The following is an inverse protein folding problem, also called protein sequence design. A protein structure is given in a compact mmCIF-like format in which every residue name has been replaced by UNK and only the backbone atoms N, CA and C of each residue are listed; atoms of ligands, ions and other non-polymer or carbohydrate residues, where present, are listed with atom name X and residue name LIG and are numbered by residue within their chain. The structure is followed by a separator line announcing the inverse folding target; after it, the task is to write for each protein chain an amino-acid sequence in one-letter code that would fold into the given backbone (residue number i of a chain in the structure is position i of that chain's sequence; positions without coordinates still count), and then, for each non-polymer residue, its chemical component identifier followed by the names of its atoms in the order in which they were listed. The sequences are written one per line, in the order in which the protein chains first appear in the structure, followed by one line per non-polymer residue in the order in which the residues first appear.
data_IF_370735083663
#
_entry.id   IF_370735083663
#
_cell.length_a   1.000
_cell.length_b   1.000
_cell.length_c   1.000
_cell.angle_alpha   90.00
_cell.angle_beta   90.00
_cell.angle_gamma   90.00
#
_symmetry.space_group_name_H-M   'P 1'
#
loop_
_entity.id
_entity.type
_entity.pdbx_description
1 polymer ?
#
# COMPACT_ATOMS: atom_id res chain seq x y z
N UNK A 1 9.64 13.98 -34.16
CA UNK A 1 9.03 13.44 -32.81
C UNK A 1 10.50 12.82 -32.08
N UNK A 2 11.67 13.48 -31.46
CA UNK A 2 12.92 13.27 -31.08
C UNK A 2 12.05 12.10 -29.66
N UNK A 3 12.27 11.50 -29.50
CA UNK A 3 12.31 10.06 -28.41
C UNK A 3 13.45 10.49 -27.38
N UNK A 4 12.87 10.95 -26.23
CA UNK A 4 14.06 11.44 -25.24
C UNK A 4 14.19 10.04 -24.32
N UNK A 5 15.05 9.36 -24.95
CA UNK A 5 15.67 8.11 -23.99
C UNK A 5 15.97 8.13 -23.22
N UNK A 6 15.71 8.21 -21.67
CA UNK A 6 16.16 8.60 -20.50
C UNK A 6 16.56 6.92 -19.92
N UNK A 7 17.50 6.84 -19.75
CA UNK A 7 17.84 5.73 -18.56
C UNK A 7 17.50 5.06 -17.35
N UNK A 8 16.36 6.04 -17.20
CA UNK A 8 15.93 5.77 -15.85
C UNK A 8 14.00 5.68 -15.78
N UNK A 9 13.58 5.76 -16.69
CA UNK A 9 12.38 5.19 -16.92
C UNK A 9 11.98 3.67 -17.23
N UNK A 10 10.56 3.07 -16.48
CA UNK A 10 10.25 1.82 -17.00
C UNK A 10 10.57 1.95 -18.47
N UNK A 11 11.18 0.62 -19.00
CA UNK A 11 10.96 0.15 -20.34
C UNK A 11 9.38 -0.42 -20.64
N UNK A 12 9.01 0.32 -21.66
CA UNK A 12 7.60 -0.13 -21.94
C UNK A 12 7.52 -1.04 -22.94
N UNK A 13 6.77 -2.33 -22.39
CA UNK A 13 7.12 -3.54 -23.47
C UNK A 13 5.68 -3.96 -24.01
N UNK A 14 4.80 -3.47 -23.66
CA UNK A 14 3.73 -4.26 -24.28
C UNK A 14 2.55 -3.25 -24.24
N UNK A 15 1.36 -3.47 -24.97
CA UNK A 15 -0.19 -3.18 -24.74
C UNK A 15 -0.16 -1.42 -25.73
N UNK A 16 -1.52 -0.96 -24.44
CA UNK A 16 -2.16 0.26 -25.04
C UNK A 16 -0.71 1.54 -25.00
N UNK A 17 -1.14 2.82 -25.37
CA UNK A 17 -0.52 3.80 -25.09
C UNK A 17 -1.14 4.07 -23.35
N UNK A 18 0.26 5.09 -22.46
CA UNK A 18 -0.03 4.91 -21.76
C UNK A 18 -0.54 6.26 -21.75
N UNK A 19 -1.55 6.63 -20.83
CA UNK A 19 -2.21 7.86 -20.08
C UNK A 19 -1.34 8.48 -19.16
N UNK A 20 -1.29 9.68 -18.86
CA UNK A 20 -1.15 10.54 -17.43
C UNK A 20 -1.06 9.94 -16.18
N UNK A 21 -2.82 9.21 -16.21
CA UNK A 21 -3.40 8.68 -15.16
C UNK A 21 -2.52 7.41 -14.64
N UNK A 22 -2.07 6.93 -15.99
CA UNK A 22 -1.52 5.16 -15.98
C UNK A 22 -0.52 6.25 -15.13
N UNK A 23 0.38 6.95 -16.11
CA UNK A 23 1.80 7.36 -15.30
C UNK A 23 1.71 7.70 -14.16
N UNK A 24 0.53 8.09 -13.13
CA UNK A 24 1.05 8.55 -11.91
C UNK A 24 0.70 7.34 -11.29
N UNK A 25 -0.40 6.38 -11.14
CA UNK A 25 -0.90 4.88 -10.68
C UNK A 25 0.46 4.11 -10.96
N UNK A 26 1.52 3.93 -11.99
CA UNK A 26 2.01 3.29 -11.89
C UNK A 26 3.49 4.09 -11.39
N UNK A 27 3.52 5.03 -11.34
CA UNK A 27 4.99 5.74 -10.10
C UNK A 27 4.73 5.28 -8.85
N UNK A 28 2.93 5.55 -8.23
CA UNK A 28 2.72 5.36 -7.13
C UNK A 28 2.70 3.50 -6.50
N UNK A 29 2.60 2.59 -7.58
CA UNK A 29 2.68 1.35 -6.87
C UNK A 29 4.31 0.77 -6.91
N UNK A 30 5.16 1.60 -7.74
CA UNK A 30 6.68 1.45 -7.92
C UNK A 30 7.05 1.90 -6.63
N UNK A 31 6.66 3.08 -6.14
CA UNK A 31 7.09 3.78 -5.08
C UNK A 31 6.37 3.18 -3.45
N UNK A 32 5.57 2.72 -3.43
CA UNK A 32 5.06 1.54 -2.87
C UNK A 32 5.34 0.28 -2.44
N UNK A 33 5.57 -0.47 -3.41
CA UNK A 33 6.13 -2.09 -3.80
C UNK A 33 7.81 -2.20 -3.36
N UNK A 34 8.60 -1.02 -3.52
CA UNK A 34 10.01 -0.83 -3.55
C UNK A 34 10.42 -0.67 -1.85
N UNK A 35 9.65 -0.26 -0.77
CA UNK A 35 9.31 0.06 0.54
C UNK A 35 9.20 -1.89 1.25
N UNK A 36 8.72 -2.34 0.31
CA UNK A 36 8.14 -3.76 1.09
C UNK A 36 9.05 -4.64 1.19
N UNK A 37 9.55 -5.98 2.39
CA UNK A 37 11.05 -6.68 2.49
C UNK A 37 10.20 -7.57 1.59
N UNK A 38 11.01 -8.09 1.55
CA UNK A 38 10.24 -9.75 0.35
C UNK A 38 9.67 -9.70 -0.68
N UNK A 39 8.91 -10.78 -1.17
CA UNK A 39 8.62 -10.96 -2.38
C UNK A 39 6.91 -9.88 -2.30
N UNK A 40 7.23 -8.95 -2.96
CA UNK A 40 5.83 -7.96 -3.05
C UNK A 40 4.93 -8.01 -4.05
N UNK A 41 3.81 -7.69 -3.29
CA UNK A 41 2.96 -7.58 -4.84
C UNK A 41 1.81 -6.29 -4.30
N UNK A 42 1.68 -5.34 -4.94
CA UNK A 42 0.31 -4.57 -4.69
C UNK A 42 -0.24 -3.88 -5.71
N UNK A 43 -1.35 -3.57 -5.71
CA UNK A 43 -2.44 -3.56 -6.31
C UNK A 43 -2.92 -1.78 -6.05
N UNK A 44 -2.66 -0.94 -7.13
CA UNK A 44 -3.53 0.52 -6.75
C UNK A 44 -4.83 0.92 -8.27
N UNK A 45 -5.53 1.72 -7.20
CA UNK A 45 -6.21 2.58 -8.13
C UNK A 45 -6.54 4.30 -7.95
N UNK A 46 -6.29 5.08 -8.77
CA UNK A 46 -6.42 6.12 -8.34
C UNK A 46 -5.30 6.60 -7.48
N UNK A 47 -4.21 6.23 -7.58
CA UNK A 47 -3.07 6.36 -6.83
C UNK A 47 -3.14 6.21 -4.95
N UNK A 48 -4.28 5.05 -4.78
CA UNK A 48 -4.53 4.33 -3.76
C UNK A 48 -4.09 2.93 -3.50
N UNK A 49 -3.52 2.36 -2.83
CA UNK A 49 -3.16 0.57 -2.59
C UNK A 49 -4.79 -0.09 -2.15
N UNK A 50 -5.50 -0.54 -3.32
CA UNK A 50 -7.07 -1.66 -2.82
C UNK A 50 -6.23 -2.85 -2.32
N UNK A 51 -4.77 -3.19 -2.82
CA UNK A 51 -4.15 -4.47 -2.35
C UNK A 51 -2.81 -4.52 -2.09
N UNK A 52 -1.97 -4.92 -1.10
CA UNK A 52 -1.18 -4.90 -1.01
C UNK A 52 -0.64 -6.57 -0.48
N UNK A 53 0.48 -7.44 -0.43
CA UNK A 53 0.95 -8.01 0.24
C UNK A 53 2.46 -8.65 0.19
N UNK A 54 2.79 -8.51 1.01
CA UNK A 54 4.33 -9.49 1.11
C UNK A 54 3.75 -11.22 1.63
N UNK A 55 4.76 -12.14 0.53
CA UNK A 55 4.59 -13.75 0.75
C UNK A 55 6.01 -14.41 0.59
N UNK A 56 5.86 -15.74 0.79
CA UNK A 56 7.00 -16.35 0.59
C UNK A 56 6.90 -16.66 -1.46
N UNK A 57 6.52 -16.66 -1.94
CA UNK A 57 6.36 -16.47 -3.51
C UNK A 57 5.58 -15.38 -4.35
N UNK A 58 6.02 -15.07 -5.09
CA UNK A 58 5.90 -13.55 -5.98
C UNK A 58 3.93 -13.79 -6.18
N UNK A 59 3.92 -15.12 -6.80
CA UNK A 59 2.60 -15.59 -7.09
C UNK A 59 1.66 -15.57 -6.01
N UNK A 60 1.76 -15.86 -4.41
CA UNK A 60 1.36 -15.74 -3.55
C UNK A 60 1.22 -14.46 -3.32
N UNK A 61 1.99 -13.49 -3.14
CA UNK A 61 1.87 -12.11 -2.40
C UNK A 61 0.84 -11.79 -3.82
N UNK A 62 0.89 -11.75 -5.13
CA UNK A 62 0.09 -11.26 -6.26
C UNK A 62 -1.56 -11.18 -5.75
N UNK A 63 -1.93 -12.89 -5.30
CA UNK A 63 -2.89 -13.48 -5.26
C UNK A 63 -3.34 -12.95 -3.79
N UNK A 64 -3.24 -13.10 -3.05
CA UNK A 64 -3.24 -12.31 -1.68
C UNK A 64 -3.63 -10.63 -1.71
N UNK A 65 -3.04 -10.40 -2.78
CA UNK A 65 -2.84 -8.56 -2.61
C UNK A 65 -4.45 -8.69 -3.42
N UNK A 66 -4.49 -9.04 -4.48
CA UNK A 66 -5.88 -9.34 -5.27
C UNK A 66 -6.93 -9.61 -4.62
N UNK A 67 -6.90 -10.26 -3.30
CA UNK A 67 -7.97 -11.12 -2.39
C UNK A 67 -8.58 -10.51 -1.21
N UNK A 68 -7.38 -9.24 -1.11
CA UNK A 68 -7.73 -7.81 -0.52
C UNK A 68 -8.86 -7.51 -0.33
N UNK A 69 -9.03 -6.64 -2.18
CA UNK A 69 -10.29 -6.01 -2.27
C UNK A 69 -10.51 -6.00 -3.51
N UNK A 70 -11.04 -7.83 -4.23
CA UNK A 70 -10.90 -8.24 -5.73
C UNK A 70 -11.86 -7.08 -6.51
N UNK A 71 -12.82 -6.07 -5.68
CA UNK A 71 -13.79 -5.14 -6.48
C UNK A 71 -13.01 -4.44 -6.81
N UNK A 72 -11.92 -3.57 -6.00
CA UNK A 72 -11.23 -2.63 -6.52
C UNK A 72 -10.15 -2.73 -7.70
N UNK A 73 -9.79 -4.10 -7.37
CA UNK A 73 -8.23 -4.29 -7.74
C UNK A 73 -8.66 -4.72 -9.28
N UNK A 74 -9.97 -4.51 -9.54
CA UNK A 74 -10.37 -5.09 -11.55
C UNK A 74 -9.98 -3.68 -11.87
N UNK A 75 -9.24 -3.50 -12.95
CA UNK A 75 -8.81 -2.76 -13.51
C UNK A 75 -7.80 -1.90 -12.75
N UNK A 76 -6.86 -2.31 -11.86
CA UNK A 76 -5.92 -1.87 -10.96
C UNK A 76 -4.67 -1.92 -11.74
N UNK A 77 -3.82 -1.37 -11.30
CA UNK A 77 -2.55 -1.04 -11.50
C UNK A 77 -1.53 -1.92 -10.87
N UNK A 78 -0.88 -3.09 -11.20
CA UNK A 78 0.03 -3.84 -10.43
C UNK A 78 1.15 -3.28 -10.34
N UNK A 79 1.86 -3.17 -9.08
CA UNK A 79 3.36 -3.41 -9.08
C UNK A 79 3.87 -4.40 -8.55
N UNK A 80 5.43 -5.08 -8.81
CA UNK A 80 5.73 -6.52 -7.95
C UNK A 80 7.50 -5.89 -7.87
N UNK A 81 8.08 -6.42 -7.21
CA UNK A 81 9.40 -5.86 -6.60
C UNK A 81 10.41 -7.23 -6.63
N UNK A 82 9.82 -8.54 -7.60
CA UNK A 82 10.63 -8.99 -8.43
C UNK A 82 10.74 -9.16 -9.34
N UNK A 83 10.97 -10.10 -10.64
CA UNK A 83 10.68 -10.52 -12.17
C UNK A 83 9.25 -11.44 -12.12
N UNK A 84 8.62 -11.27 -12.97
CA UNK A 84 7.20 -11.57 -12.86
C UNK A 84 7.36 -13.27 -13.33
N UNK A 85 7.50 -14.21 -12.72
CA UNK A 85 7.73 -15.67 -13.30
C UNK A 85 6.19 -16.37 -14.25
N UNK A 86 6.50 -17.31 -14.33
CA UNK A 86 5.29 -18.49 -15.16
C UNK A 86 3.99 -18.13 -13.91
N UNK A 87 4.44 -18.49 -12.79
CA UNK A 87 3.18 -19.32 -12.14
C UNK A 87 2.81 -17.48 -11.31
N UNK A 88 3.05 -16.85 -11.59
CA UNK A 88 2.63 -15.69 -11.09
C UNK A 88 1.66 -14.57 -12.86
N UNK A 89 2.31 -15.01 -13.44
CA UNK A 89 1.62 -14.73 -14.33
C UNK A 89 0.54 -14.83 -15.07
N UNK A 90 0.06 -16.84 -14.69
CA UNK A 90 -0.83 -17.33 -15.23
C UNK A 90 -1.75 -17.44 -13.78
N UNK A 91 -1.69 -16.71 -12.70
CA UNK A 91 -2.41 -16.27 -11.42
C UNK A 91 -2.85 -14.64 -11.92
N UNK A 92 -2.18 -14.05 -12.95
CA UNK A 92 -2.47 -12.95 -13.19
C UNK A 92 -3.43 -13.22 -14.02
N UNK A 93 -3.32 -14.21 -15.24
CA UNK A 93 -4.14 -14.18 -16.11
C UNK A 93 -5.54 -14.93 -15.91
N UNK A 94 -5.76 -15.28 -14.65
CA UNK A 94 -6.69 -16.25 -14.32
C UNK A 94 -8.08 -15.96 -15.00
N UNK A 95 -9.57 -16.23 -15.56
CA UNK A 95 -10.65 -15.69 -15.76
C UNK A 95 -11.26 -14.76 -14.52
N UNK A 96 -11.82 -13.91 -14.94
CA UNK A 96 -12.63 -13.17 -14.11
C UNK A 96 -11.59 -11.61 -13.62
N UNK A 97 -10.14 -11.83 -13.47
CA UNK A 97 -9.33 -10.75 -13.30
C UNK A 97 -9.15 -9.67 -14.90
N UNK A 98 -9.09 -8.58 -14.54
CA UNK A 98 -8.39 -7.61 -15.78
C UNK A 98 -7.64 -6.44 -15.00
N UNK A 99 -6.71 -6.50 -15.29
CA UNK A 99 -5.28 -5.41 -14.82
C UNK A 99 -5.06 -4.31 -15.99
N UNK A 100 -4.77 -3.23 -15.45
CA UNK A 100 -4.75 -2.34 -16.81
C UNK A 100 -2.87 -2.19 -16.74
N UNK A 101 -2.42 -1.84 -15.50
CA UNK A 101 -1.05 -1.88 -16.51
C UNK A 101 -0.37 -3.19 -15.20
N UNK A 102 0.94 -3.34 -15.22
CA UNK A 102 1.41 -4.07 -14.67
C UNK A 102 2.93 -3.85 -14.83
N UNK A 103 3.87 -3.22 -13.66
CA UNK A 103 5.06 -2.84 -13.40
C UNK A 103 6.12 -3.86 -12.23
N UNK A 104 6.87 -3.87 -13.01
CA UNK A 104 7.97 -5.17 -12.19
C UNK A 104 9.71 -4.99 -12.51
N UNK A 105 10.62 -5.57 -12.04
CA UNK A 105 11.90 -5.17 -12.45
C UNK A 105 12.07 -6.29 -13.74
N UNK A 106 11.50 -7.30 -14.26
CA UNK A 106 11.46 -7.58 -15.41
C UNK A 106 10.09 -8.76 -15.84
N UNK A 107 10.41 -9.32 -16.36
CA UNK A 107 9.18 -10.35 -16.94
C UNK A 107 9.96 -11.41 -17.79
N UNK A 108 10.10 -12.86 -17.01
CA UNK A 108 10.17 -14.09 -17.66
C UNK A 108 9.59 -14.08 -19.03
N UNK A 109 10.35 -14.54 -19.69
CA UNK A 109 9.79 -15.39 -21.53
C UNK A 109 8.65 -15.49 -21.56
N UNK A 110 8.16 -16.87 -20.57
CA UNK A 110 6.93 -17.35 -20.19
C UNK A 110 6.10 -16.75 -19.67
N UNK A 111 6.43 -15.72 -18.46
CA UNK A 111 5.20 -14.96 -18.48
C UNK A 111 5.27 -13.52 -19.10
N UNK A 112 5.96 -13.71 -19.97
CA UNK A 112 5.37 -12.49 -21.06
C UNK A 112 4.31 -12.55 -22.35
N UNK A 113 4.81 -14.43 -22.87
CA UNK A 113 4.13 -15.02 -23.39
C UNK A 113 2.77 -14.91 -23.00
N UNK A 114 2.30 -15.75 -21.64
CA UNK A 114 1.24 -15.89 -20.87
C UNK A 114 0.56 -14.63 -21.01
N UNK A 115 0.70 -13.45 -20.30
CA UNK A 115 0.33 -11.90 -20.44
C UNK A 115 -0.33 -11.29 -21.42
N UNK A 116 0.66 -12.11 -22.94
CA UNK A 116 0.36 -10.67 -24.21
C UNK A 116 -1.01 -11.77 -25.34
N UNK A 117 -0.96 -13.39 -24.31
CA UNK A 117 -1.63 -14.19 -25.06
C UNK A 117 -2.80 -14.58 -24.82
N UNK A 118 -2.70 -15.13 -23.36
CA UNK A 118 -3.91 -15.88 -22.57
C UNK A 118 -5.33 -15.07 -22.30
N UNK A 119 -5.09 -13.71 -21.61
CA UNK A 119 -6.44 -13.21 -20.79
C UNK A 119 -6.86 -12.35 -22.32
N UNK A 120 -8.58 -11.88 -21.43
CA UNK A 120 -9.29 -11.56 -22.31
C UNK A 120 -8.49 -10.02 -22.59
N UNK A 121 -8.35 -9.30 -21.89
CA UNK A 121 -7.43 -8.55 -22.22
C UNK A 121 -6.25 -7.93 -22.52
N UNK A 122 -5.43 -8.98 -23.08
CA UNK A 122 -3.99 -9.22 -23.65
C UNK A 122 -3.86 -8.25 -24.31
N UNK A 123 -4.82 -7.88 -25.25
CA UNK A 123 -4.30 -6.96 -26.22
C UNK A 123 -4.37 -5.02 -25.53
N UNK A 124 -4.74 -5.10 -24.50
CA UNK A 124 -4.54 -3.51 -23.68
C UNK A 124 -3.61 -3.43 -22.82
N UNK A 125 -3.59 -4.77 -22.19
CA UNK A 125 -2.78 -4.25 -20.69
C UNK A 125 -1.25 -3.99 -21.73
N UNK A 126 -0.76 -2.86 -19.98
CA UNK A 126 0.32 -2.03 -20.58
C UNK A 126 1.11 -2.98 -19.53
N UNK A 127 3.15 -3.25 -20.16
CA UNK A 127 3.81 -4.17 -19.53
C UNK A 127 5.38 -3.14 -19.46
N UNK A 128 5.10 -2.97 -18.51
CA UNK A 128 6.58 -2.35 -18.10
C UNK A 128 7.70 -2.67 -16.98
N UNK A 129 8.96 -2.50 -17.54
CA UNK A 129 10.12 -3.22 -17.43
C UNK A 129 10.95 -2.26 -16.26
N UNK A 130 11.47 -2.18 -15.17
CA UNK A 130 12.16 -1.31 -14.26
C UNK A 130 14.00 -1.93 -14.58
N UNK A 131 13.76 -2.82 -14.78
CA UNK A 131 15.27 -3.26 -14.01
C UNK A 131 15.00 -3.39 -12.62
N UNK A 132 16.59 -3.74 -12.39
CA UNK A 132 16.79 -3.83 -10.59
C UNK A 132 16.42 -2.89 -10.34
N UNK A 133 15.78 -2.72 -8.73
CA UNK A 133 15.19 -1.31 -8.35
C UNK A 133 16.66 -0.57 -7.40
N UNK A 134 16.94 0.47 -7.36
CA UNK A 134 17.65 0.98 -6.91
C UNK A 134 17.51 1.65 -6.07
N UNK A 135 18.14 1.68 -4.80
CA UNK A 135 17.88 3.17 -3.50
C UNK A 135 17.38 4.31 -4.34
N UNK A 136 16.03 4.85 -4.17
CA UNK A 136 16.18 6.02 -4.76
C UNK A 136 16.85 7.35 -3.19
N UNK A 137 17.87 8.05 -3.77
CA UNK A 137 18.87 8.71 -3.05
C UNK A 137 18.39 10.26 -3.16
N UNK A 138 17.93 11.24 -2.20
CA UNK A 138 17.72 12.86 -2.38
C UNK A 138 17.16 13.04 -3.71
N UNK A 139 15.46 12.47 -3.91
CA UNK A 139 14.64 12.78 -4.44
C UNK A 139 13.85 13.74 -4.15
N UNK A 140 13.24 15.09 -4.78
CA UNK A 140 12.09 15.84 -4.40
C UNK A 140 10.83 15.62 -5.13
N UNK A 141 9.90 15.49 -4.28
CA UNK A 141 8.40 16.11 -5.01
C UNK A 141 8.50 17.49 -5.22
N UNK A 142 7.76 17.65 -6.25
CA UNK A 142 7.16 19.06 -6.82
C UNK A 142 5.91 19.06 -7.34
N UNK A 143 5.47 19.63 -7.10
CA UNK A 143 3.77 20.11 -7.44
C UNK A 143 3.60 21.38 -7.91
N UNK A 144 3.11 21.73 -9.06
CA UNK A 144 2.17 22.95 -9.92
C UNK A 144 0.93 23.48 -8.54
N UNK A 145 1.30 24.35 -8.39
CA UNK A 145 0.22 25.84 -7.84
C UNK A 145 -0.07 26.61 -8.78
N UNK A 146 -0.97 27.68 -8.65
CA UNK A 146 -0.88 28.72 -9.10
C UNK A 146 -0.04 29.56 -9.15
N UNK A 147 1.03 30.27 -10.14
CA UNK A 147 1.42 30.87 -9.74
C UNK A 147 3.09 30.37 -9.36
N UNK A 148 3.28 29.27 -9.74
CA UNK A 148 4.27 28.53 -9.02
C UNK A 148 4.64 26.92 -8.88
N UNK A 149 5.90 26.62 -8.02
CA UNK A 149 5.82 25.48 -7.42
C UNK A 149 6.44 25.25 -6.43
N UNK A 150 5.53 24.20 -5.47
CA UNK A 150 6.09 23.77 -4.68
C UNK A 150 7.04 22.19 -4.50
N UNK A 151 7.85 22.59 -4.35
CA UNK A 151 9.38 21.70 -3.72
C UNK A 151 9.35 21.48 -2.37
N UNK A 152 9.54 19.82 -2.22
CA UNK A 152 9.94 19.28 -0.84
C UNK A 152 10.82 18.07 -0.88
N UNK A 153 11.42 17.79 0.35
CA UNK A 153 11.80 16.35 -0.10
C UNK A 153 10.66 15.40 0.04
N UNK A 154 11.43 14.56 -0.53
CA UNK A 154 10.46 13.26 -0.36
C UNK A 154 10.54 12.82 0.91
N UNK A 155 9.18 12.17 0.98
CA UNK A 155 9.09 11.24 2.47
C UNK A 155 9.49 10.12 2.10
N UNK A 156 10.82 9.81 2.33
CA UNK A 156 11.66 8.78 2.48
C UNK A 156 11.95 7.70 4.37
N UNK A 157 11.20 8.57 4.91
CA UNK A 157 11.50 8.27 5.98
C UNK A 157 10.92 6.34 6.24
N UNK A 158 11.95 5.48 7.31
CA UNK A 158 11.55 4.71 7.62
C UNK A 158 11.89 4.19 9.11
N UNK A 159 10.89 4.28 9.28
CA UNK A 159 10.99 3.98 10.91
C UNK A 159 11.22 2.58 11.65
N UNK A 160 12.06 1.96 12.19
CA UNK A 160 12.19 0.44 12.51
C UNK A 160 11.00 0.74 13.87
N UNK A 161 9.53 0.41 13.35
CA UNK A 161 8.81 -0.16 13.83
C UNK A 161 9.06 -0.88 15.16
N UNK A 162 9.78 -1.72 15.38
CA UNK A 162 10.67 -2.22 16.38
C UNK A 162 10.96 -1.57 17.57
N UNK A 163 11.78 -0.40 17.18
CA UNK A 163 11.88 0.54 18.43
C UNK A 163 11.52 1.54 18.59
N UNK A 164 10.05 1.88 18.18
CA UNK A 164 8.87 2.55 18.55
C UNK A 164 8.15 2.71 19.64
N UNK A 165 7.75 3.40 20.54
CA UNK A 165 7.55 3.74 22.01
C UNK A 165 6.38 2.57 21.92
N UNK A 166 5.55 1.68 22.54
CA UNK A 166 4.48 1.28 23.60
C UNK A 166 4.15 1.85 24.14
N UNK A 167 2.83 2.41 24.27
CA UNK A 167 2.31 3.28 24.90
C UNK A 167 1.17 2.73 25.93
N UNK A 168 1.21 2.00 25.51
CA UNK A 168 -0.06 1.15 26.12
C UNK A 168 0.08 -0.12 27.39
N UNK A 169 -0.53 -1.04 28.04
CA UNK A 169 0.21 -1.86 28.63
C UNK A 169 0.02 -3.21 28.11
N UNK A 170 -0.80 -3.60 26.88
CA UNK A 170 -0.59 -4.69 26.63
C UNK A 170 0.71 -3.88 25.15
N UNK A 171 1.39 -5.24 25.30
CA UNK A 171 2.74 -5.27 24.34
C UNK A 171 2.26 -5.69 23.01
N UNK A 172 2.23 -5.71 21.62
CA UNK A 172 2.52 -6.23 20.41
C UNK A 172 2.63 -7.82 20.57
N UNK A 173 2.88 -8.42 20.07
CA UNK A 173 3.29 -9.98 19.92
C UNK A 173 4.28 -9.65 18.80
N UNK A 174 5.40 -10.50 18.63
CA UNK A 174 6.05 -10.68 17.38
C UNK A 174 5.26 -10.32 16.05
N UNK A 175 4.27 -11.11 15.66
CA UNK A 175 3.74 -11.26 14.27
C UNK A 175 2.38 -10.14 14.15
N UNK A 176 2.41 -9.45 15.36
CA UNK A 176 1.37 -7.96 15.44
C UNK A 176 2.49 -7.05 15.31
N UNK A 177 3.48 -6.94 15.90
CA UNK A 177 4.94 -5.96 15.40
C UNK A 177 4.78 -5.70 13.53
N UNK A 178 5.08 -7.32 13.13
CA UNK A 178 5.48 -7.43 11.96
C UNK A 178 4.22 -7.02 10.89
N UNK A 179 3.27 -7.20 11.37
CA UNK A 179 1.58 -6.58 10.75
C UNK A 179 1.80 -5.06 10.14
N UNK A 180 1.94 -4.29 11.61
CA UNK A 180 2.28 -3.09 11.88
C UNK A 180 3.12 -2.25 11.33
N UNK A 181 4.15 -3.41 11.19
CA UNK A 181 5.56 -2.70 10.00
C UNK A 181 4.73 -2.38 8.47
N UNK A 182 4.49 -3.77 8.27
CA UNK A 182 3.80 -3.56 6.79
C UNK A 182 2.75 -2.67 6.70
N UNK A 183 1.66 -2.20 7.77
CA UNK A 183 0.62 -1.88 7.87
C UNK A 183 1.19 -0.55 7.61
N UNK A 184 2.27 0.36 8.39
CA UNK A 184 2.58 1.67 8.77
C UNK A 184 3.23 1.93 7.17
N UNK A 185 4.13 0.94 6.39
CA UNK A 185 4.63 1.07 5.14
C UNK A 185 3.84 1.57 4.00
N UNK A 186 2.42 1.06 3.90
CA UNK A 186 1.62 1.08 3.25
C UNK A 186 0.57 2.03 3.51
N UNK A 187 0.91 2.85 4.83
CA UNK A 187 -0.20 3.76 5.33
C UNK A 187 0.72 5.08 4.42
N UNK A 188 2.02 5.27 4.77
CA UNK A 188 2.36 6.05 4.02
C UNK A 188 2.50 6.40 2.35
N UNK A 189 1.64 5.46 2.11
CA UNK A 189 1.48 5.33 0.77
C UNK A 189 -0.15 5.95 -0.28
N UNK A 190 -1.07 6.12 1.14
CA UNK A 190 -2.45 6.11 1.15
C UNK A 190 -2.56 7.44 1.28
N UNK A 191 -3.64 8.19 0.69
CA UNK A 191 -3.94 9.13 0.30
C UNK A 191 -4.57 9.94 2.02
N UNK A 192 -4.21 11.29 2.49
CA UNK A 192 -4.70 11.71 3.74
C UNK A 192 -6.53 12.03 3.92
N UNK A 193 -7.07 11.34 4.72
CA UNK A 193 -6.67 11.17 6.24
C UNK A 193 -6.53 9.84 5.66
N UNK A 194 -5.37 8.85 6.17
CA UNK A 194 -5.23 7.43 5.85
C UNK A 194 -5.47 6.29 6.70
N UNK A 195 -6.06 5.41 6.54
CA UNK A 195 -5.87 4.29 7.55
C UNK A 195 -5.89 2.73 6.99
N UNK A 196 -5.05 1.95 7.03
CA UNK A 196 -4.55 0.78 6.62
C UNK A 196 -4.95 -0.52 7.67
N UNK A 197 -5.77 -1.87 7.52
CA UNK A 197 -5.94 -2.39 8.17
C UNK A 197 -5.45 -3.93 7.30
N UNK A 198 -4.51 -4.41 8.16
CA UNK A 198 -3.65 -5.46 7.70
C UNK A 198 -3.33 -6.68 8.79
N UNK A 199 -3.12 -7.80 7.96
CA UNK A 199 -3.18 -9.15 8.58
C UNK A 199 -2.31 -9.97 8.16
N UNK A 200 -1.33 -11.07 8.40
CA UNK A 200 -0.29 -12.52 8.16
C UNK A 200 0.10 -11.21 7.15
N UNK A 201 1.00 -10.04 6.44
CA UNK A 201 1.25 -9.38 5.67
C UNK A 201 0.61 -8.92 4.26
N UNK A 202 -0.49 -8.74 4.69
CA UNK A 202 -1.94 -8.53 3.80
C UNK A 202 -2.97 -7.24 4.38
N UNK A 203 -3.07 -6.34 3.11
CA UNK A 203 -3.59 -5.55 3.22
C UNK A 203 -5.04 -5.54 3.27
N UNK A 204 -6.11 -5.57 4.21
CA UNK A 204 -7.78 -5.94 4.18
C UNK A 204 -8.28 -4.80 3.81
N UNK A 205 -8.47 -3.74 4.43
CA UNK A 205 -9.05 -2.77 3.85
C UNK A 205 -8.27 -1.21 4.04
N UNK A 206 -8.59 -0.39 2.86
CA UNK A 206 -7.98 1.11 3.10
C UNK A 206 -9.24 1.61 3.14
N UNK A 207 -8.95 3.11 4.15
CA UNK A 207 -9.71 4.29 4.31
C UNK A 207 -8.95 5.64 3.92
N UNK A 208 -8.96 5.80 2.47
CA UNK A 208 -8.25 7.14 2.33
C UNK A 208 -8.71 8.24 1.63
N UNK A 209 -7.92 9.39 1.81
CA UNK A 209 -8.60 11.33 1.09
C UNK A 209 -10.08 11.08 2.27
N UNK A 210 -10.33 10.50 3.31
CA UNK A 210 -11.31 11.05 3.90
C UNK A 210 -11.33 12.58 4.49
N UNK A 211 -12.41 13.60 4.69
CA UNK A 211 -11.80 14.45 5.76
C UNK A 211 -11.92 14.37 7.33
N UNK A 212 -12.60 13.44 8.12
CA UNK A 212 -12.29 12.76 9.34
C UNK A 212 -11.76 11.84 9.31
N UNK A 213 -11.14 11.36 10.48
CA UNK A 213 -10.03 10.30 10.79
C UNK A 213 -11.48 9.21 11.08
N UNK A 214 -12.43 9.44 11.80
CA UNK A 214 -13.21 8.42 12.00
C UNK A 214 -14.06 7.78 10.72
N UNK A 215 -13.99 8.45 10.14
CA UNK A 215 -14.70 8.26 8.40
C UNK A 215 -13.26 7.11 7.63
N UNK A 216 -12.46 7.41 8.05
CA UNK A 216 -11.23 6.93 7.14
C UNK A 216 -11.33 5.43 8.00
N UNK A 217 -11.45 5.37 9.33
CA UNK A 217 -11.31 4.13 10.04
C UNK A 217 -12.40 3.41 9.41
N UNK A 218 -13.35 4.05 9.22
CA UNK A 218 -15.45 3.48 8.92
C UNK A 218 -15.00 2.54 7.73
N UNK A 219 -14.54 3.00 6.34
CA UNK A 219 -14.10 2.75 5.64
C UNK A 219 -13.39 1.48 5.65
N UNK A 220 -12.13 1.72 6.20
CA UNK A 220 -10.92 0.88 6.30
C UNK A 220 -11.56 -0.43 6.49
N UNK A 221 -12.21 -0.20 7.81
CA UNK A 221 -13.14 -1.64 8.69
C UNK A 221 -14.26 -2.48 7.55
N UNK A 222 -15.08 -1.29 7.01
CA UNK A 222 -15.80 -1.88 5.97
C UNK A 222 -15.37 -2.87 4.95
N UNK A 223 -14.15 -2.36 4.50
CA UNK A 223 -13.76 -3.08 3.71
C UNK A 223 -13.26 -4.29 4.25
N UNK A 224 -12.33 -4.67 5.11
CA UNK A 224 -11.79 -5.62 5.83
C UNK A 224 -12.87 -6.09 5.85
N UNK A 225 -13.97 -5.83 6.33
CA UNK A 225 -14.92 -6.84 7.13
C UNK A 225 -14.86 -7.88 8.08
N UNK A 226 -15.20 -8.70 8.55
CA UNK A 226 -14.70 -9.96 9.53
C UNK A 226 -13.05 -10.45 9.49
N UNK A 227 -12.55 -10.23 8.50
CA UNK A 227 -11.25 -10.17 8.20
C UNK A 227 -10.59 -9.16 9.14
N UNK A 228 -11.17 -8.04 9.52
CA UNK A 228 -10.62 -7.50 10.47
C UNK A 228 -10.16 -7.42 11.68
N UNK A 229 -10.88 -9.25 12.40
CA UNK A 229 -10.82 -9.35 13.64
C UNK A 229 -9.55 -10.06 13.76
N UNK A 230 -8.62 -9.49 14.76
CA UNK A 230 -7.23 -10.26 15.15
C UNK A 230 -6.14 -9.06 14.29
N UNK A 231 -6.50 -8.27 13.62
CA UNK A 231 -6.09 -7.15 12.13
C UNK A 231 -5.43 -6.25 13.08
N UNK A 232 -4.41 -5.55 12.59
CA UNK A 232 -3.77 -4.33 12.78
C UNK A 232 -4.23 -3.30 12.22
N UNK A 233 -3.81 -2.52 13.09
CA UNK A 233 -4.53 -0.73 12.23
C UNK A 233 -3.57 0.17 12.56
N UNK A 234 -3.39 1.20 10.91
CA UNK A 234 -1.84 1.84 10.64
C UNK A 234 -3.38 3.41 10.41
N UNK A 235 -2.51 4.64 10.91
CA UNK A 235 -3.22 5.49 11.05
C UNK A 235 -1.86 6.80 10.45
N UNK A 236 -1.91 7.01 9.74
CA UNK A 236 -0.94 8.12 8.64
C UNK A 236 -0.74 9.68 9.77
N UNK A 237 -1.58 9.46 10.54
CA UNK A 237 -1.80 10.85 11.69
C UNK A 237 -2.21 10.66 12.88
N UNK A 238 -1.74 10.92 14.16
CA UNK A 238 -2.64 11.01 15.27
C UNK A 238 -4.21 10.88 15.50
N UNK A 239 -4.84 10.46 16.29
CA UNK A 239 -6.21 10.15 16.33
C UNK A 239 -6.87 11.53 17.31
N UNK A 240 -7.22 12.37 16.59
CA UNK A 240 -8.30 13.37 17.53
C UNK A 240 -8.75 13.59 18.79
N UNK A 241 -9.47 12.38 18.64
CA UNK A 241 -10.69 11.50 19.65
C UNK A 241 -10.62 10.37 20.08
N UNK A 242 -11.01 9.96 21.01
CA UNK A 242 -10.70 7.64 20.75
C UNK A 242 -11.97 7.25 20.17
N UNK A 243 -12.98 8.25 19.17
CA UNK A 243 -13.75 7.13 18.30
C UNK A 243 -13.62 6.58 17.17
N UNK A 244 -12.11 6.75 17.07
CA UNK A 244 -11.91 5.89 16.26
C UNK A 244 -11.22 4.77 16.34
N UNK A 245 -10.43 5.11 17.97
CA UNK A 245 -9.94 3.99 18.61
C UNK A 245 -11.20 2.85 19.03
N UNK A 246 -12.40 3.52 19.60
CA UNK A 246 -13.54 3.04 19.71
C UNK A 246 -14.00 2.01 18.84
N UNK A 247 -14.00 2.42 17.63
CA UNK A 247 -14.71 1.70 16.42
C UNK A 247 -13.82 0.52 15.87
N UNK A 248 -12.31 1.36 15.92
CA UNK A 248 -11.14 0.06 15.72
C UNK A 248 -11.34 -1.36 16.65
N UNK A 249 -11.55 -1.09 17.76
CA UNK A 249 -11.84 -1.59 19.07
C UNK A 249 -13.46 -3.04 18.50
N UNK A 250 -14.43 -2.22 18.66
CA UNK A 250 -15.39 -2.93 18.12
C UNK A 250 -15.40 -4.10 17.08
N UNK A 251 -14.51 -3.52 16.18
CA UNK A 251 -14.32 -4.21 14.89
C UNK A 251 -13.46 -5.53 15.36
N UNK A 252 -12.67 -5.59 16.59
CA UNK A 252 -11.84 -6.69 16.61
C UNK A 252 -10.26 -6.84 16.57
N UNK A 253 -9.83 -5.04 16.27
CA UNK A 253 -8.60 -4.57 16.13
C UNK A 253 -7.80 -5.13 17.14
N UNK A 254 -6.72 -5.87 16.84
CA UNK A 254 -5.94 -6.05 18.46
C UNK A 254 -4.49 -5.28 18.54
N UNK A 255 -3.83 -4.31 17.47
CA UNK A 255 -2.98 -3.77 17.78
C UNK A 255 -2.92 -2.39 16.79
N UNK A 256 -2.44 -1.05 17.45
CA UNK A 256 -2.43 0.09 16.07
C UNK A 256 -1.57 0.57 16.64
N UNK A 257 -0.73 1.62 15.48
CA UNK A 257 0.17 2.50 15.01
C UNK A 257 0.08 3.33 14.47
N UNK A 258 0.40 4.88 15.23
CA UNK A 258 0.25 6.22 14.92
C UNK A 258 1.41 6.94 15.29
N UNK A 259 1.28 7.94 14.85
CA UNK A 259 2.48 8.73 15.24
C UNK A 259 2.87 9.10 16.97
N UNK A 260 1.61 9.38 17.77
CA UNK A 260 0.96 10.38 18.61
C UNK A 260 1.12 11.67 18.50
N UNK A 261 1.53 12.62 19.40
CA UNK A 261 1.59 14.09 19.84
C UNK A 261 0.51 14.57 19.65
N UNK A 262 -0.87 13.88 19.88
CA UNK A 262 -2.17 14.94 19.89
C UNK A 262 -2.39 14.91 21.33
N UNK A 263 -3.20 16.75 21.92
CA UNK A 263 -3.22 16.77 23.35
C UNK A 263 -4.35 15.98 23.98
N UNK A 264 -4.72 14.87 23.04
CA UNK A 264 -6.00 13.57 23.44
C UNK A 264 -4.96 12.78 23.43
N UNK A 265 -3.59 12.21 23.49
CA UNK A 265 -3.39 10.97 23.41
C UNK A 265 -3.71 9.85 24.47
N UNK A 266 -3.87 10.53 25.91
CA UNK A 266 -4.18 10.05 27.00
C UNK A 266 -5.48 9.35 26.40
N UNK A 267 -6.09 9.67 26.34
CA UNK A 267 -7.60 9.29 25.43
C UNK A 267 -7.87 7.70 24.75
N UNK A 268 -6.83 8.60 23.69
CA UNK A 268 -6.47 7.29 22.68
C UNK A 268 -5.65 6.07 23.48
N UNK A 269 -5.03 6.22 24.43
CA UNK A 269 -4.58 5.17 25.33
C UNK A 269 -5.47 4.18 26.12
N UNK A 270 -6.02 5.41 26.45
CA UNK A 270 -7.14 4.37 27.41
C UNK A 270 -8.03 3.57 27.02
N UNK A 271 -8.89 4.22 25.81
CA UNK A 271 -9.36 3.32 24.87
C UNK A 271 -8.67 2.12 24.70
N UNK A 272 -7.70 1.89 24.33
CA UNK A 272 -6.78 1.01 24.19
C UNK A 272 -6.73 -0.40 25.21
N UNK A 273 -6.62 0.20 26.05
CA UNK A 273 -6.20 -0.26 27.14
C UNK A 273 -7.57 -0.89 28.28
N UNK A 274 -8.54 -0.49 27.61
CA UNK A 274 -9.80 -1.04 27.70
C UNK A 274 -10.48 -2.09 27.36
N UNK A 275 -9.76 -1.69 25.73
CA UNK A 275 -10.53 -2.81 24.99
C UNK A 275 -9.57 -3.62 24.95
N UNK A 276 -7.77 -3.86 25.23
CA UNK A 276 -6.94 -5.25 25.11
C UNK A 276 -6.23 -4.87 23.89
N UNK A 277 -6.23 -3.87 23.24
CA UNK A 277 -5.60 -3.17 22.25
C UNK A 277 -4.18 -2.99 22.76
N UNK A 278 -2.99 -3.12 21.62
CA UNK A 278 -1.58 -2.35 21.95
C UNK A 278 -1.64 -1.28 20.87
N UNK A 279 -0.92 -0.42 21.22
CA UNK A 279 -0.66 0.87 20.61
C UNK A 279 0.95 1.18 20.62
N UNK A 280 1.36 1.58 19.68
CA UNK A 280 2.89 2.29 18.95
C UNK A 280 2.83 3.06 18.65
N UNK A 281 3.55 4.38 19.26
CA UNK A 281 3.72 5.51 19.22
C UNK A 281 5.04 5.55 17.71
N UNK A 282 4.94 6.56 16.61
CA UNK A 282 6.29 6.74 15.90
C UNK A 282 6.90 7.78 15.87
N UNK A 283 6.40 8.62 16.10
CA UNK A 283 6.37 10.57 15.96
C UNK A 283 6.86 10.65 15.20
N UNK A 284 6.44 10.07 13.81
CA UNK A 284 6.53 10.60 12.53
C UNK A 284 5.17 10.80 11.79
N UNK A 285 4.94 11.79 11.34
CA UNK A 285 3.73 11.89 10.21
C UNK A 285 3.79 11.83 8.47
N UNK A 286 2.94 10.81 8.40
CA UNK A 286 2.70 10.92 6.63
C UNK A 286 1.50 11.21 6.05
N UNK A 287 1.86 12.31 5.73
CA UNK A 287 0.95 13.41 5.09
C UNK A 287 1.36 13.15 3.39
N UNK A 288 0.32 12.22 3.16
CA UNK A 288 0.38 12.05 1.69
C UNK A 288 -1.33 12.96 0.92
N UNK A 289 -1.16 14.03 -0.01
CA UNK A 289 -2.53 14.65 -0.48
C UNK A 289 -2.17 14.75 -2.05
#
# INVERSE_FOLDING_TARGET
MTGVQTCALPIFLHGKELSYNNLLDLDSALNLVRELDGKAAVILKHNNPCGAAVSGTLEKAFRDAYDGDPLSAYGGIVGLNHEVDEATALAMAEPGRFLECVIAPGFSKAAFEILTTKPTWKKSVRLLATGPFHPIRGSVEIRKVDGGLLVQDKDSSCEDVSQCKVVTKKVPSATELSDLKFAWVVCKHVKSNAIVVAKDGKLLGTGAGQMSRVDAVQNALKKAGEKAKGAVLASDAFFPFRDGVDEAAKAGIAALIQPGGSMRDADAITSCDEHGMSMVFTGFRHFRH
#
